data_IF_811163892410
#
_entry.id   IF_811163892410
#
_cell.length_a   1.000
_cell.length_b   1.000
_cell.length_c   1.000
_cell.angle_alpha   90.00
_cell.angle_beta   90.00
_cell.angle_gamma   90.00
#
_symmetry.space_group_name_H-M   'P 1'
#
loop_
_entity.id
_entity.type
_entity.pdbx_description
1 polymer ?
#
# COMPACT_ATOMS: atom_id res chain seq x y z
N UNK A 1 5.17 -18.52 -18.25
CA UNK A 1 5.16 -17.11 -17.07
C UNK A 1 6.81 -17.40 -16.86
N UNK A 2 7.40 -15.40 -17.28
CA UNK A 2 7.99 -14.89 -17.36
C UNK A 2 8.47 -13.80 -16.43
N UNK A 3 8.93 -14.32 -14.86
CA UNK A 3 9.12 -13.03 -13.92
C UNK A 3 9.96 -12.41 -14.50
N UNK A 4 10.11 -11.14 -14.26
CA UNK A 4 10.89 -10.28 -14.37
C UNK A 4 11.84 -10.34 -13.87
N UNK A 5 13.73 -9.78 -13.38
CA UNK A 5 13.98 -9.65 -12.83
C UNK A 5 13.79 -8.67 -11.71
N UNK A 6 14.56 -9.27 -10.26
CA UNK A 6 13.82 -8.99 -9.04
C UNK A 6 14.61 -7.59 -8.61
N UNK A 7 14.12 -6.49 -8.11
CA UNK A 7 14.55 -5.08 -8.23
C UNK A 7 14.19 -5.07 -6.42
N UNK A 8 15.21 -4.13 -5.91
CA UNK A 8 14.43 -3.68 -4.50
C UNK A 8 14.47 -2.32 -4.56
N UNK A 9 13.67 -1.65 -3.59
CA UNK A 9 13.03 -0.05 -3.55
C UNK A 9 12.83 0.12 -2.30
N UNK A 10 13.06 1.80 -2.35
CA UNK A 10 12.58 2.15 -1.09
C UNK A 10 10.73 2.24 -1.17
N UNK A 11 10.36 1.78 0.31
CA UNK A 11 8.94 1.53 0.36
C UNK A 11 8.37 2.11 1.85
N UNK A 12 6.99 1.78 2.02
CA UNK A 12 6.46 2.30 2.88
C UNK A 12 4.95 1.62 3.03
N UNK A 13 4.77 1.37 4.40
CA UNK A 13 3.46 0.66 4.86
C UNK A 13 2.82 0.92 5.93
N UNK A 14 1.78 1.15 5.98
CA UNK A 14 0.58 1.63 7.07
C UNK A 14 -0.52 0.43 7.22
N UNK A 15 -0.69 -0.13 8.07
CA UNK A 15 -1.74 -1.12 8.88
C UNK A 15 -2.99 -0.22 8.72
N UNK A 16 -4.33 -0.23 8.37
CA UNK A 16 -5.70 0.17 8.53
C UNK A 16 -6.22 -0.93 9.12
N UNK A 17 -7.73 -0.65 9.72
CA UNK A 17 -8.78 -1.56 10.41
C UNK A 17 -9.08 -2.40 9.94
N UNK A 18 -9.27 -2.23 8.09
CA UNK A 18 -10.12 -2.51 6.70
C UNK A 18 -9.26 -3.29 5.87
N UNK A 19 -7.37 -3.47 6.07
CA UNK A 19 -6.29 -3.33 5.29
C UNK A 19 -5.22 -2.95 5.76
N UNK A 20 -4.47 -2.76 4.25
CA UNK A 20 -3.45 -2.49 4.25
C UNK A 20 -3.26 -1.01 3.16
N UNK A 21 -2.15 -0.54 3.57
CA UNK A 21 -1.68 0.71 2.14
C UNK A 21 -0.19 0.28 1.92
N UNK A 22 0.18 0.01 0.50
CA UNK A 22 1.82 0.19 0.65
C UNK A 22 2.36 1.20 -0.60
N UNK A 23 3.55 1.68 0.26
CA UNK A 23 4.00 2.33 -1.20
C UNK A 23 5.10 1.90 -1.43
N UNK A 24 5.55 2.15 -2.79
CA UNK A 24 7.01 1.78 -3.58
C UNK A 24 7.48 2.97 -4.27
N UNK A 25 8.86 3.11 -4.07
CA UNK A 25 8.90 3.74 -5.19
C UNK A 25 10.39 2.71 -6.00
N UNK A 26 9.90 2.19 -7.20
CA UNK A 26 10.01 1.02 -8.06
C UNK A 26 10.62 1.98 -9.35
N UNK A 27 9.57 1.77 -10.24
CA UNK A 27 10.21 2.38 -11.38
C UNK A 27 9.32 3.93 -11.81
N UNK A 28 8.46 4.13 -11.19
CA UNK A 28 7.28 5.38 -10.61
C UNK A 28 6.90 4.98 -9.07
N UNK A 29 6.60 6.33 -8.27
CA UNK A 29 6.02 5.88 -6.99
C UNK A 29 5.09 5.40 -7.33
N UNK A 30 4.34 4.36 -6.76
CA UNK A 30 3.11 4.24 -6.62
C UNK A 30 2.68 3.88 -4.90
N UNK A 31 1.46 3.93 -5.11
CA UNK A 31 0.63 3.48 -3.70
C UNK A 31 -0.33 2.42 -3.59
N UNK A 32 -0.26 1.48 -3.46
CA UNK A 32 -1.06 0.23 -3.32
C UNK A 32 -1.99 -0.09 -2.46
N UNK A 33 -3.17 -0.01 -2.75
CA UNK A 33 -4.33 0.23 -1.26
C UNK A 33 -4.81 -1.46 -1.58
N UNK A 34 -4.73 -2.62 -0.34
CA UNK A 34 -5.06 -3.66 0.03
C UNK A 34 -6.15 -3.50 0.80
N UNK A 35 -7.35 -4.34 0.35
CA UNK A 35 -8.60 -4.43 0.97
C UNK A 35 -8.56 -5.56 2.31
N UNK A 36 -8.83 -5.88 3.02
CA UNK A 36 -8.84 -7.56 4.04
C UNK A 36 -9.74 -7.94 3.07
N UNK A 37 -10.79 -7.75 2.58
CA UNK A 37 -11.41 -8.64 1.40
C UNK A 37 -10.66 -9.30 0.02
N UNK A 38 -9.28 -8.88 0.09
CA UNK A 38 -8.53 -9.81 -1.12
C UNK A 38 -8.16 -8.99 -2.15
N UNK A 39 -9.06 -7.27 -1.85
CA UNK A 39 -9.23 -6.85 -3.12
C UNK A 39 -8.26 -6.00 -3.30
N UNK A 40 -7.30 -5.49 -4.64
CA UNK A 40 -6.16 -4.36 -4.76
C UNK A 40 -6.35 -3.71 -5.20
N UNK A 41 -5.74 -2.16 -5.25
CA UNK A 41 -5.68 -1.11 -5.94
C UNK A 41 -4.93 -0.10 -5.91
N UNK A 42 -3.97 0.50 -7.20
CA UNK A 42 -2.76 0.97 -7.32
C UNK A 42 -3.34 1.86 -7.76
N UNK A 43 -2.45 3.41 -7.36
CA UNK A 43 -2.81 4.18 -7.50
C UNK A 43 -1.31 5.47 -7.64
N UNK A 44 -0.78 6.54 -8.46
CA UNK A 44 0.37 7.01 -8.72
C UNK A 44 0.31 7.92 -7.22
N UNK A 45 1.32 8.00 -6.73
CA UNK A 45 1.45 8.69 -5.78
C UNK A 45 2.03 10.37 -6.23
N UNK A 46 0.82 11.02 -6.07
CA UNK A 46 0.51 12.54 -6.48
C UNK A 46 0.87 13.41 -5.26
N UNK A 47 1.29 13.27 -4.39
CA UNK A 47 1.92 14.24 -3.21
C UNK A 47 3.04 14.82 -3.62
N UNK A 48 3.30 15.76 -3.29
CA UNK A 48 4.38 16.92 -3.97
C UNK A 48 4.77 17.46 -2.62
N UNK A 49 4.49 17.41 -1.36
CA UNK A 49 4.78 18.20 -0.43
C UNK A 49 4.04 19.08 0.68
N UNK A 50 2.79 19.21 -0.13
CA UNK A 50 2.30 20.40 0.42
C UNK A 50 1.29 19.66 1.68
N UNK A 51 0.51 20.64 2.26
CA UNK A 51 0.18 20.26 3.95
C UNK A 51 -1.13 19.35 3.41
N UNK A 52 -1.41 17.94 4.23
CA UNK A 52 -2.61 17.56 3.92
C UNK A 52 -3.62 17.85 5.10
N UNK A 53 -4.86 18.33 4.40
CA UNK A 53 -6.01 18.14 5.19
C UNK A 53 -7.25 17.43 5.43
N UNK A 54 -7.29 16.14 6.57
CA UNK A 54 -8.07 14.93 6.83
C UNK A 54 -9.12 15.69 6.58
N UNK A 55 -10.70 16.00 6.30
CA UNK A 55 -11.62 16.89 6.84
C UNK A 55 -12.59 16.01 8.19
N UNK A 56 -11.92 14.91 8.87
CA UNK A 56 -12.16 14.35 9.79
C UNK A 56 -12.11 14.33 10.86
N UNK A 57 -12.58 14.54 11.99
CA UNK A 57 -11.29 13.72 13.89
C UNK A 57 -11.04 12.37 13.73
N UNK A 58 -10.00 12.27 13.54
CA UNK A 58 -9.30 10.72 13.76
C UNK A 58 -9.43 10.91 15.61
N UNK A 59 -10.09 9.41 16.11
CA UNK A 59 -9.84 9.00 17.34
C UNK A 59 -8.36 8.93 17.75
N UNK A 60 -8.06 9.21 18.92
CA UNK A 60 -6.81 9.07 19.47
C UNK A 60 -6.36 8.14 19.54
N UNK A 61 -6.63 7.26 19.20
CA UNK A 61 -5.99 5.71 19.71
C UNK A 61 -5.43 5.21 17.90
N UNK A 62 -5.81 6.17 17.14
CA UNK A 62 -5.04 5.69 15.75
C UNK A 62 -4.29 6.54 15.47
N UNK A 63 -3.36 6.35 14.66
CA UNK A 63 -1.93 7.28 13.68
C UNK A 63 -3.46 7.92 12.89
N UNK A 64 -2.98 9.30 12.30
CA UNK A 64 -3.22 10.02 11.54
C UNK A 64 -2.19 9.79 10.85
N UNK A 65 -2.87 9.40 9.27
CA UNK A 65 -1.75 9.03 7.83
C UNK A 65 -1.28 10.29 7.28
N UNK A 66 -0.05 10.78 7.30
CA UNK A 66 0.48 11.74 6.62
C UNK A 66 1.24 11.55 4.72
N UNK A 67 1.57 12.15 4.70
CA UNK A 67 2.45 12.23 2.89
C UNK A 67 1.46 11.41 1.91
N UNK A 68 1.80 10.64 1.31
CA UNK A 68 1.41 9.93 0.26
C UNK A 68 0.06 9.78 0.18
N UNK A 69 0.60 8.70 1.33
CA UNK A 69 -0.79 7.78 2.04
C UNK A 69 -1.79 8.71 2.87
N UNK A 70 -1.57 9.95 3.73
CA UNK A 70 -2.29 10.59 4.11
C UNK A 70 -3.14 12.01 2.97
N UNK A 71 -2.33 12.20 1.28
CA UNK A 71 -2.86 12.74 0.68
C UNK A 71 -4.08 11.84 -0.25
N UNK A 72 -3.83 10.44 -0.41
CA UNK A 72 -4.72 9.15 -0.93
C UNK A 72 -5.82 9.49 0.04
N UNK A 73 -5.85 8.90 1.52
CA UNK A 73 -6.59 8.74 2.19
C UNK A 73 -7.66 10.06 2.38
N UNK A 74 -7.32 11.25 2.45
CA UNK A 74 -7.91 12.14 1.89
C UNK A 74 -8.76 12.37 0.92
N UNK A 75 -8.47 12.19 -0.19
CA UNK A 75 -9.19 12.26 -1.29
C UNK A 75 -9.78 10.97 -2.20
N UNK A 76 -9.47 10.24 -1.26
CA UNK A 76 -10.49 8.98 -1.82
C UNK A 76 -11.30 8.96 -0.66
N UNK A 77 -11.71 9.45 0.33
CA UNK A 77 -12.15 9.48 1.37
C UNK A 77 -12.25 8.44 2.43
N UNK A 78 -11.06 7.75 2.42
CA UNK A 78 -11.07 5.87 2.71
C UNK A 78 -11.55 5.61 4.33
N UNK A 79 -11.49 7.06 5.12
CA UNK A 79 -12.01 6.65 6.52
C UNK A 79 -13.43 5.74 6.63
N UNK A 80 -14.66 5.88 5.68
CA UNK A 80 -15.72 5.55 5.28
C UNK A 80 -15.85 4.18 5.14
N UNK A 81 -14.70 3.55 4.28
CA UNK A 81 -14.82 1.73 4.03
C UNK A 81 -13.57 1.23 4.40
N UNK A 82 -12.45 2.19 4.75
CA UNK A 82 -11.16 1.73 4.53
C UNK A 82 -10.74 1.38 6.18
N UNK A 83 -10.83 2.43 6.66
CA UNK A 83 -11.18 2.44 8.25
C UNK A 83 -9.92 3.76 8.32
N UNK A 84 -9.32 3.45 10.32
CA UNK A 84 -8.74 4.12 10.23
C UNK A 84 -7.11 3.33 10.34
N UNK A 85 -6.41 4.21 10.10
CA UNK A 85 -4.68 3.72 10.57
C UNK A 85 -4.29 3.36 11.72
N UNK A 86 -4.27 1.94 11.92
CA UNK A 86 -3.32 1.65 13.26
C UNK A 86 -2.31 1.71 14.22
N UNK A 87 -0.82 1.95 12.98
CA UNK A 87 -0.16 2.58 13.39
C UNK A 87 0.63 3.53 12.41
N UNK A 88 1.93 4.02 12.96
CA UNK A 88 2.34 5.16 12.03
C UNK A 88 2.70 4.38 10.92
N UNK A 89 2.76 5.16 9.72
CA UNK A 89 3.74 4.79 8.35
C UNK A 89 5.22 4.06 8.84
N UNK A 90 5.33 3.01 8.52
CA UNK A 90 6.86 2.79 8.61
C UNK A 90 7.46 2.53 7.38
N UNK A 91 9.03 2.97 7.46
CA UNK A 91 9.49 2.91 5.97
C UNK A 91 10.24 1.23 6.33
N UNK A 92 10.57 0.67 5.32
CA UNK A 92 11.51 -0.21 5.00
C UNK A 92 11.78 -0.33 3.33
N UNK A 93 12.57 -1.63 3.37
CA UNK A 93 13.43 -1.64 1.76
C UNK A 93 12.34 -2.83 1.67
N UNK A 94 11.37 -3.07 0.25
CA UNK A 94 10.78 -3.60 -0.44
C UNK A 94 11.50 -4.66 -1.62
N UNK A 95 11.28 -6.19 -1.96
CA UNK A 95 11.67 -6.37 -3.29
C UNK A 95 10.32 -6.72 -4.06
N UNK A 96 10.89 -6.22 -5.28
CA UNK A 96 9.63 -6.72 -6.15
C UNK A 96 9.84 -7.00 -7.65
N UNK A 97 8.97 -8.25 -7.76
CA UNK A 97 8.95 -8.96 -9.24
C UNK A 97 7.94 -8.61 -10.02
N UNK A 98 7.94 -7.70 -11.09
CA UNK A 98 6.61 -7.72 -12.27
C UNK A 98 6.97 -8.79 -12.89
N UNK A 99 5.71 -9.76 -13.67
CA UNK A 99 5.46 -10.37 -14.51
C UNK A 99 3.91 -10.07 -14.96
N UNK A 100 4.17 -11.36 -16.25
CA UNK A 100 2.35 -10.75 -17.45
C UNK A 100 1.17 -10.38 -16.47
N UNK A 101 0.88 -11.22 -15.40
CA UNK A 101 -0.24 -10.88 -14.83
C UNK A 101 0.11 -10.49 -13.33
N UNK A 102 1.04 -9.50 -13.01
CA UNK A 102 1.07 -8.06 -11.99
C UNK A 102 2.10 -8.54 -11.15
N UNK A 103 2.24 -8.35 -9.71
CA UNK A 103 3.21 -7.93 -8.99
C UNK A 103 3.39 -9.13 -7.98
N UNK A 104 5.00 -9.21 -7.50
CA UNK A 104 5.22 -9.93 -6.38
C UNK A 104 5.62 -8.71 -5.36
N UNK A 105 5.16 -8.24 -4.86
CA UNK A 105 6.11 -7.21 -3.76
C UNK A 105 6.17 -7.56 -1.76
N UNK A 106 7.39 -7.26 -1.52
CA UNK A 106 7.45 -7.87 0.08
C UNK A 106 6.89 -6.58 0.70
N UNK A 107 6.19 -6.96 2.34
CA UNK A 107 5.65 -5.81 3.01
C UNK A 107 6.59 -5.59 4.29
N UNK A 108 6.46 -4.83 5.14
CA UNK A 108 7.68 -4.57 6.32
C UNK A 108 7.63 -5.96 7.48
N UNK A 109 6.95 -6.45 6.82
CA UNK A 109 7.15 -7.70 7.59
C UNK A 109 7.60 -8.88 7.34
N UNK A 110 8.05 -8.59 5.92
CA UNK A 110 8.81 -9.79 5.07
C UNK A 110 7.90 -11.11 4.68
N UNK A 111 6.91 -10.59 4.32
CA UNK A 111 5.74 -11.70 3.95
C UNK A 111 5.86 -10.97 2.05
N UNK A 112 5.64 -12.44 1.53
CA UNK A 112 5.69 -11.62 0.24
C UNK A 112 3.79 -11.94 -0.32
N UNK A 113 3.68 -10.81 -0.82
CA UNK A 113 2.43 -10.41 -1.10
C UNK A 113 2.45 -10.48 -2.70
N UNK A 114 1.53 -11.43 -3.77
CA UNK A 114 1.10 -11.52 -5.21
C UNK A 114 -0.56 -10.62 -5.22
N UNK A 115 -0.36 -9.90 -6.12
CA UNK A 115 -1.28 -8.41 -6.45
C UNK A 115 -1.12 -9.49 -8.03
N UNK A 116 -2.13 -10.03 -8.64
CA UNK A 116 -3.00 -10.02 -9.85
C UNK A 116 -4.11 -8.99 -10.40
N UNK A 117 -3.18 -8.78 -11.43
CA UNK A 117 -4.04 -8.10 -12.36
C UNK A 117 -5.59 -8.45 -13.11
N UNK A 118 -5.62 -9.22 -13.40
CA UNK A 118 -6.70 -10.09 -14.11
C UNK A 118 -8.24 -10.01 -13.14
N UNK A 119 -7.92 -10.37 -11.60
CA UNK A 119 -8.76 -10.49 -10.53
C UNK A 119 -9.12 -9.59 -9.64
N UNK A 120 -8.04 -8.28 -9.88
CA UNK A 120 -7.36 -7.42 -8.73
C UNK A 120 -7.77 -8.17 -7.48
N UNK A 121 -7.22 -9.63 -7.22
CA UNK A 121 -6.96 -10.13 -6.09
C UNK A 121 -5.64 -9.77 -5.45
N UNK A 122 -5.36 -9.80 -4.06
CA UNK A 122 -4.26 -10.28 -3.64
C UNK A 122 -4.34 -11.08 -2.62
N UNK A 123 -3.02 -12.06 -2.44
CA UNK A 123 -2.98 -12.77 -1.23
C UNK A 123 -1.22 -12.96 -0.69
N UNK A 124 -1.38 -13.91 0.73
CA UNK A 124 0.39 -13.78 1.14
C UNK A 124 0.37 -15.26 0.41
N UNK A 125 1.41 -15.17 0.04
CA UNK A 125 2.08 -16.35 -0.62
C UNK A 125 3.12 -17.10 0.46
N UNK A 126 2.24 -18.05 0.65
CA UNK A 126 3.32 -19.31 1.68
C UNK A 126 4.61 -19.35 0.99
N UNK A 127 5.54 -19.03 1.35
CA UNK A 127 7.04 -19.57 1.22
C UNK A 127 7.31 -21.13 2.11
N UNK A 128 7.17 -22.29 1.82
CA UNK A 128 7.62 -23.48 2.40
C UNK A 128 9.11 -23.32 3.02
#
# INVERSE_FOLDING_TARGET
MIELERQTCAAADQQFTHGQIIWINWERPLIFVLSEYGDWIAYPDKWDGEPIEIPIVIPGRYSVPVRGFGHLYAKLKLWAHFGYALKPEKPYMASVVAFEDGWKLTDSYGRVLRLELNQMHWHVLDIP
#
